data_IF_019800042328
#
_entry.id   IF_019800042328
#
_cell.length_a   1.000
_cell.length_b   1.000
_cell.length_c   1.000
_cell.angle_alpha   90.00
_cell.angle_beta   90.00
_cell.angle_gamma   90.00
#
_symmetry.space_group_name_H-M   'P 1'
#
loop_
_entity.id
_entity.type
_entity.pdbx_description
1 polymer ?
#
# COMPACT_ATOMS: atom_id res chain seq x y z
N UNK A 1 36.93 15.25 -3.21
CA UNK A 1 35.89 16.20 -2.82
C UNK A 1 35.17 16.27 -1.43
N UNK A 2 34.65 17.25 -0.81
CA UNK A 2 34.42 17.66 0.46
C UNK A 2 33.32 16.97 0.90
N UNK A 3 33.05 15.49 1.84
CA UNK A 3 32.06 14.91 2.03
C UNK A 3 30.20 15.66 2.68
N UNK A 4 30.87 16.87 3.22
CA UNK A 4 30.06 17.64 3.59
C UNK A 4 29.13 18.47 2.29
N UNK A 5 29.97 19.05 1.13
CA UNK A 5 29.14 19.57 0.29
C UNK A 5 28.43 19.17 -0.50
N UNK A 6 29.37 17.26 -0.96
CA UNK A 6 28.30 16.32 -1.54
C UNK A 6 27.00 16.09 -0.85
N UNK A 7 26.74 15.63 0.17
CA UNK A 7 26.16 15.61 1.37
C UNK A 7 24.85 16.67 1.19
N UNK A 8 25.21 17.86 1.39
CA UNK A 8 23.98 18.60 0.99
C UNK A 8 23.68 19.02 -0.24
N UNK A 9 24.40 18.66 -1.54
CA UNK A 9 23.83 18.92 -2.57
C UNK A 9 22.98 17.75 -2.90
N UNK A 10 23.17 16.31 -2.56
CA UNK A 10 21.95 15.16 -1.89
C UNK A 10 20.74 15.50 -1.60
N UNK A 11 21.28 16.11 -0.24
CA UNK A 11 19.89 16.90 0.49
C UNK A 11 18.82 17.90 -0.03
N UNK A 12 19.71 18.75 -1.29
CA UNK A 12 19.09 19.44 -1.98
C UNK A 12 18.33 19.19 -2.91
N UNK A 13 18.85 17.77 -3.75
CA UNK A 13 18.18 16.77 -4.36
C UNK A 13 16.88 16.22 -4.17
N UNK A 14 16.54 16.37 -2.70
CA UNK A 14 15.46 15.45 -2.28
C UNK A 14 15.85 13.61 -1.71
N UNK A 15 17.37 13.62 -1.98
CA UNK A 15 18.25 12.72 -1.13
C UNK A 15 18.81 12.31 0.27
N UNK A 16 17.31 11.82 0.90
CA UNK A 16 18.01 12.13 2.42
C UNK A 16 19.05 11.16 2.67
N UNK A 17 19.87 10.89 3.84
CA UNK A 17 20.81 9.78 4.13
C UNK A 17 19.85 8.85 5.04
N UNK A 18 20.72 7.71 5.28
CA UNK A 18 20.25 6.99 6.15
C UNK A 18 20.90 6.10 7.24
N UNK A 19 20.16 6.09 8.43
CA UNK A 19 21.54 5.59 9.82
C UNK A 19 21.59 4.27 8.86
N UNK A 20 22.50 3.29 8.79
CA UNK A 20 22.89 1.94 8.79
C UNK A 20 23.67 1.70 10.40
N UNK A 21 22.58 0.83 11.50
CA UNK A 21 23.41 0.26 12.43
C UNK A 21 24.10 -0.67 11.84
N UNK A 22 25.64 -0.97 12.28
CA UNK A 22 26.17 -2.33 11.64
C UNK A 22 27.18 -2.88 12.98
N UNK A 23 27.21 -4.22 13.03
CA UNK A 23 27.45 -4.64 14.57
C UNK A 23 29.33 -4.85 13.61
N UNK A 24 30.18 -4.07 13.74
CA UNK A 24 31.45 -4.53 13.67
C UNK A 24 32.38 -4.29 15.17
N UNK A 25 33.24 -5.82 15.00
CA UNK A 25 34.06 -5.63 16.48
C UNK A 25 33.24 -6.16 17.71
N UNK A 26 31.92 -6.68 17.74
CA UNK A 26 31.12 -6.34 19.30
C UNK A 26 30.44 -5.13 19.48
N UNK A 27 30.67 -4.13 18.60
CA UNK A 27 30.25 -3.05 18.66
C UNK A 27 29.34 -2.28 17.66
N UNK A 28 27.84 -1.65 18.22
CA UNK A 28 27.02 -1.41 17.17
C UNK A 28 27.73 0.66 16.53
N UNK A 29 27.89 0.09 15.39
CA UNK A 29 28.72 1.81 14.83
C UNK A 29 27.19 1.63 13.79
N UNK A 30 26.81 3.06 13.94
CA UNK A 30 26.06 4.01 13.15
C UNK A 30 26.70 4.74 12.38
N UNK A 31 26.65 4.54 10.93
CA UNK A 31 26.63 4.92 9.39
C UNK A 31 25.81 5.44 9.03
N UNK A 32 26.27 6.36 8.67
CA UNK A 32 25.46 7.61 7.37
C UNK A 32 25.85 7.04 6.25
N UNK A 33 24.68 6.77 5.26
CA UNK A 33 24.59 6.33 4.03
C UNK A 33 23.98 6.62 3.06
N UNK A 34 24.15 7.14 1.80
CA UNK A 34 23.19 7.59 0.83
C UNK A 34 22.60 6.48 -0.23
N UNK A 35 22.21 5.99 0.02
CA UNK A 35 21.52 4.82 -0.98
C UNK A 35 20.56 5.41 -2.22
N UNK A 36 21.30 5.93 -3.15
CA UNK A 36 20.82 6.71 -4.08
C UNK A 36 21.74 6.61 -5.40
N UNK A 37 21.02 6.27 -6.63
CA UNK A 37 21.40 6.27 -7.66
C UNK A 37 20.73 7.43 -8.47
N UNK A 38 21.31 8.34 -9.50
CA UNK A 38 20.80 8.79 -10.58
C UNK A 38 20.91 8.51 -11.85
N UNK A 39 19.54 8.52 -12.56
CA UNK A 39 19.82 8.26 -13.69
C UNK A 39 19.58 9.74 -14.50
N UNK A 40 20.10 9.53 -15.73
CA UNK A 40 20.29 10.58 -16.49
C UNK A 40 19.45 10.71 -17.69
N UNK A 41 18.52 10.96 -18.68
CA UNK A 41 17.94 10.97 -20.12
C UNK A 41 17.71 12.02 -20.39
N UNK A 42 18.66 12.76 -21.66
CA UNK A 42 18.47 13.82 -22.29
C UNK A 42 19.05 14.93 -21.36
N UNK A 43 17.86 15.55 -21.25
CA UNK A 43 18.34 17.09 -19.78
C UNK A 43 17.59 16.84 -18.99
N UNK A 44 17.04 15.70 -18.20
CA UNK A 44 16.20 15.46 -17.27
C UNK A 44 17.18 14.44 -16.20
N UNK A 45 17.15 15.05 -15.20
CA UNK A 45 17.73 13.53 -14.68
C UNK A 45 16.59 13.44 -13.09
N UNK A 46 16.58 12.06 -12.77
CA UNK A 46 16.09 11.41 -11.50
C UNK A 46 16.33 10.85 -10.45
N UNK A 47 16.42 10.79 -9.58
CA UNK A 47 17.11 9.74 -8.53
C UNK A 47 16.29 8.46 -8.19
N UNK A 48 16.99 7.40 -7.79
CA UNK A 48 16.49 6.04 -7.41
C UNK A 48 16.91 5.72 -6.03
N UNK A 49 15.82 5.64 -5.41
CA UNK A 49 16.05 5.11 -3.68
C UNK A 49 16.79 3.53 -3.97
N UNK A 50 18.03 3.23 -3.58
CA UNK A 50 18.36 1.86 -3.69
C UNK A 50 17.76 0.64 -2.25
N UNK A 51 17.76 1.58 -1.52
CA UNK A 51 17.07 0.62 -0.32
C UNK A 51 15.28 0.54 -0.21
N UNK A 52 15.35 -0.84 0.10
CA UNK A 52 13.61 -1.05 0.12
C UNK A 52 13.86 -1.36 2.02
N UNK A 53 13.30 -0.35 2.58
CA UNK A 53 13.34 -1.20 3.99
C UNK A 53 11.78 -1.76 4.08
N UNK A 54 11.72 -2.76 4.74
CA UNK A 54 10.78 -3.39 5.35
C UNK A 54 10.13 -3.53 7.17
N UNK A 55 9.18 -3.13 7.44
CA UNK A 55 8.74 -3.20 8.60
C UNK A 55 9.53 -4.09 9.57
N UNK A 56 10.02 -3.51 10.40
CA UNK A 56 10.31 -4.90 11.69
C UNK A 56 11.77 -5.50 11.10
N UNK A 57 12.40 -5.14 10.23
CA UNK A 57 13.24 -6.07 8.89
C UNK A 57 14.70 -5.97 10.01
N UNK A 58 15.12 -7.21 9.89
CA UNK A 58 17.05 -6.67 9.87
C UNK A 58 17.65 -6.65 8.68
N UNK A 59 19.36 -6.02 8.80
CA UNK A 59 19.53 -5.93 7.99
C UNK A 59 20.22 -6.34 6.82
N UNK A 60 20.20 -7.52 6.95
CA UNK A 60 20.21 -8.86 5.48
C UNK A 60 18.93 -8.97 5.35
N UNK A 61 17.58 -8.64 5.78
CA UNK A 61 16.44 -8.84 5.37
C UNK A 61 16.15 -7.81 4.51
N UNK A 62 16.78 -6.56 4.78
CA UNK A 62 16.96 -5.30 4.52
C UNK A 62 17.33 -5.28 2.89
N UNK A 63 19.01 -5.43 2.52
CA UNK A 63 19.81 -5.62 1.83
C UNK A 63 18.60 -6.64 0.85
N UNK A 64 18.47 -8.06 0.95
CA UNK A 64 17.92 -9.08 -0.15
C UNK A 64 16.27 -8.27 -0.42
N UNK A 65 15.63 -7.98 0.42
CA UNK A 65 14.32 -6.91 -0.40
C UNK A 65 15.13 -5.99 -1.03
N UNK A 66 15.87 -5.01 -0.56
CA UNK A 66 16.34 -3.99 -1.78
C UNK A 66 17.03 -4.81 -3.13
N UNK A 67 17.80 -5.73 -3.44
CA UNK A 67 18.41 -6.30 -4.26
C UNK A 67 17.17 -6.37 -5.62
N UNK A 68 16.29 -7.62 -4.61
CA UNK A 68 15.08 -8.17 -4.99
C UNK A 68 14.24 -6.67 -5.82
N UNK A 69 14.35 -5.64 -5.01
CA UNK A 69 13.71 -4.03 -5.73
C UNK A 69 14.33 -3.52 -6.85
N UNK A 70 15.59 -3.59 -6.98
CA UNK A 70 16.99 -2.81 -7.83
C UNK A 70 15.75 -2.96 -9.51
N UNK A 71 15.70 -3.58 -9.85
CA UNK A 71 15.12 -4.20 -11.23
C UNK A 71 13.79 -3.03 -11.57
N UNK A 72 13.20 -3.25 -10.59
CA UNK A 72 11.64 -2.20 -10.48
C UNK A 72 12.34 -0.93 -10.35
N UNK A 73 12.68 -0.68 -9.40
CA UNK A 73 13.19 0.71 -9.21
C UNK A 73 13.89 1.42 -10.59
N UNK A 74 14.48 0.86 -10.91
CA UNK A 74 15.57 1.58 -12.37
C UNK A 74 14.73 1.72 -13.41
N UNK A 75 13.50 0.22 -13.36
CA UNK A 75 12.68 0.81 -14.60
C UNK A 75 11.47 1.49 -14.23
N UNK A 76 10.84 1.81 -13.39
CA UNK A 76 9.98 2.76 -12.79
C UNK A 76 10.70 4.21 -13.09
N UNK A 77 11.94 4.27 -12.97
CA UNK A 77 12.27 5.54 -13.06
C UNK A 77 12.58 6.19 -14.86
N UNK A 78 13.13 4.82 -15.81
CA UNK A 78 13.40 4.75 -17.17
C UNK A 78 11.97 5.58 -17.75
N UNK A 79 11.09 4.36 -17.08
CA UNK A 79 9.84 4.92 -17.98
C UNK A 79 9.21 6.38 -17.56
N UNK A 80 9.31 6.64 -16.24
CA UNK A 80 9.21 8.26 -16.15
C UNK A 80 10.18 9.11 -16.86
N UNK A 81 10.99 8.87 -17.01
CA UNK A 81 11.77 9.52 -18.26
C UNK A 81 12.21 9.34 -19.68
N UNK A 82 11.89 8.20 -20.10
CA UNK A 82 11.18 7.86 -21.26
C UNK A 82 10.41 8.21 -21.68
N UNK A 83 9.01 8.52 -21.51
CA UNK A 83 7.55 8.34 -21.73
C UNK A 83 6.95 9.31 -21.72
N UNK A 84 6.02 9.64 -23.10
CA UNK A 84 4.96 10.50 -22.72
C UNK A 84 3.82 10.40 -21.71
N UNK A 85 3.31 11.04 -21.15
CA UNK A 85 2.11 10.69 -19.72
C UNK A 85 0.79 11.04 -21.51
N UNK A 86 0.57 9.94 -21.56
CA UNK A 86 -0.57 9.68 -21.98
C UNK A 86 -2.06 9.75 -21.15
N UNK A 87 -2.11 8.90 -20.39
CA UNK A 87 -3.23 8.57 -19.62
C UNK A 87 -3.95 10.02 -18.78
N UNK A 88 -4.76 9.85 -18.72
CA UNK A 88 -5.68 11.08 -17.77
C UNK A 88 -6.54 10.87 -16.68
N UNK A 89 -5.93 10.66 -15.11
CA UNK A 89 -6.89 10.68 -14.37
C UNK A 89 -7.75 11.85 -14.11
N UNK A 90 -8.75 11.62 -13.99
CA UNK A 90 -9.43 12.48 -12.71
C UNK A 90 -9.97 12.22 -11.47
N UNK A 91 -9.13 13.05 -10.92
CA UNK A 91 -9.73 13.17 -9.08
C UNK A 91 -11.10 13.74 -8.95
N UNK A 92 -11.89 13.15 -8.55
CA UNK A 92 -13.36 13.52 -8.43
C UNK A 92 -13.27 14.68 -6.94
N UNK A 93 -14.25 15.68 -7.06
CA UNK A 93 -14.48 16.37 -6.40
C UNK A 93 -15.96 17.29 -6.27
N UNK A 94 -16.43 16.76 -5.15
CA UNK A 94 -18.28 17.26 -5.40
C UNK A 94 -18.68 16.25 -3.81
N UNK A 95 -18.18 15.55 -3.75
CA UNK A 95 -18.47 14.97 -2.47
C UNK A 95 -18.19 15.09 -0.87
N UNK A 96 -17.50 16.31 -0.52
CA UNK A 96 -16.89 16.40 0.18
C UNK A 96 -15.47 15.50 0.52
N UNK A 97 -14.93 14.93 -0.51
CA UNK A 97 -13.65 14.39 -0.80
C UNK A 97 -12.71 15.14 0.19
N UNK A 98 -11.50 14.39 0.82
CA UNK A 98 -10.30 14.49 1.18
C UNK A 98 -10.16 16.14 0.58
N UNK A 99 -9.82 16.95 1.55
CA UNK A 99 -8.53 18.45 0.74
C UNK A 99 -7.87 17.78 0.09
N UNK A 100 -7.42 18.79 -0.87
CA UNK A 100 -6.19 18.53 -1.51
C UNK A 100 -4.78 18.67 -0.66
N UNK A 101 -4.72 19.24 0.22
CA UNK A 101 -4.03 19.15 1.09
C UNK A 101 -3.50 17.96 1.82
N UNK A 102 -4.30 16.98 2.13
CA UNK A 102 -4.21 15.22 2.37
C UNK A 102 -4.46 14.49 1.41
N UNK A 103 -4.22 15.29 0.01
CA UNK A 103 -3.58 14.12 -0.99
C UNK A 103 -2.55 14.63 -1.42
N UNK A 104 -1.78 15.51 -1.10
CA UNK A 104 -0.79 16.26 -2.19
C UNK A 104 0.59 15.64 -2.38
N UNK A 105 0.98 14.54 -1.79
CA UNK A 105 2.09 13.57 -1.51
C UNK A 105 1.67 12.60 -2.38
N UNK A 106 0.58 11.84 -2.72
CA UNK A 106 0.28 10.96 -3.67
C UNK A 106 0.05 11.91 -4.75
N UNK A 107 -0.92 12.94 -4.75
CA UNK A 107 -1.19 13.24 -6.37
C UNK A 107 0.84 13.56 -6.85
N UNK A 108 1.19 14.25 -6.44
CA UNK A 108 2.43 14.63 -6.50
C UNK A 108 3.43 13.59 -7.11
N UNK A 109 2.98 12.33 -6.31
CA UNK A 109 4.03 11.57 -6.66
C UNK A 109 3.64 10.50 -8.37
N UNK A 110 1.66 10.61 -8.20
CA UNK A 110 1.64 10.00 -9.96
C UNK A 110 1.41 10.82 -10.79
N UNK A 111 1.70 12.21 -10.50
CA UNK A 111 1.88 12.97 -11.66
C UNK A 111 3.17 13.05 -12.58
N UNK A 112 4.31 12.16 -11.86
CA UNK A 112 5.19 11.62 -12.72
C UNK A 112 4.71 10.83 -13.86
N UNK A 113 3.58 9.34 -13.67
CA UNK A 113 3.46 9.00 -14.71
C UNK A 113 2.24 9.42 -15.38
N UNK A 114 1.26 10.54 -15.05
CA UNK A 114 -0.22 10.27 -15.49
C UNK A 114 -0.62 11.95 -15.28
N UNK A 115 -1.25 12.24 -16.12
CA UNK A 115 -1.94 13.88 -16.20
C UNK A 115 -3.07 13.35 -15.69
N UNK A 116 -3.39 14.69 -14.09
CA UNK A 116 -3.65 14.45 -13.40
C UNK A 116 -5.12 15.75 -13.69
N UNK A 117 -6.12 16.04 -13.41
CA UNK A 117 -7.35 16.76 -12.88
C UNK A 117 -8.03 16.43 -12.32
N UNK A 118 -8.35 17.85 -11.62
CA UNK A 118 -9.42 17.58 -10.60
C UNK A 118 -11.02 17.59 -11.48
N UNK A 119 -11.88 16.96 -11.26
CA UNK A 119 -13.14 16.95 -12.20
C UNK A 119 -14.23 16.72 -10.97
N UNK A 120 -15.08 17.82 -11.31
CA UNK A 120 -16.47 17.57 -10.26
C UNK A 120 -18.16 17.06 -11.08
N UNK A 121 -18.46 16.65 -10.16
CA UNK A 121 -20.27 16.18 -10.82
C UNK A 121 -20.92 17.66 -10.15
N UNK A 122 -20.71 18.83 -9.63
CA UNK A 122 -22.35 19.58 -9.40
C UNK A 122 -22.89 19.72 -10.54
N UNK A 123 -22.22 19.98 -11.86
CA UNK A 123 -22.83 20.22 -13.09
C UNK A 123 -23.48 19.19 -13.60
N UNK A 124 -23.89 17.98 -12.83
CA UNK A 124 -24.79 16.84 -13.29
C UNK A 124 -26.01 17.13 -13.42
N UNK A 125 -26.84 17.66 -12.24
CA UNK A 125 -27.84 18.12 -12.20
C UNK A 125 -28.80 18.65 -13.74
N UNK A 126 -27.90 19.53 -13.77
CA UNK A 126 -28.54 20.48 -15.10
C UNK A 126 -27.80 20.00 -16.68
N UNK A 127 -26.63 19.22 -16.59
CA UNK A 127 -26.14 19.24 -17.99
C UNK A 127 -25.47 17.33 -17.81
N UNK A 128 -26.37 16.45 -17.58
CA UNK A 128 -25.84 15.29 -17.20
C UNK A 128 -24.96 14.74 -18.38
N UNK A 129 -25.17 14.68 -19.79
CA UNK A 129 -25.06 14.16 -20.91
C UNK A 129 -23.45 15.05 -21.32
N UNK A 130 -23.34 16.34 -21.06
CA UNK A 130 -22.05 16.80 -21.22
C UNK A 130 -21.08 16.46 -20.01
N UNK A 131 -21.66 16.26 -18.76
CA UNK A 131 -20.57 15.92 -17.54
C UNK A 131 -20.15 14.53 -18.24
N UNK A 132 -21.11 13.36 -18.54
CA UNK A 132 -20.60 12.38 -18.75
C UNK A 132 -19.65 12.52 -20.05
N UNK A 133 -19.62 13.07 -20.99
CA UNK A 133 -19.01 13.05 -22.39
C UNK A 133 -17.49 13.74 -21.45
N UNK A 134 -17.70 14.59 -21.13
CA UNK A 134 -15.94 15.16 -20.31
C UNK A 134 -15.86 14.04 -19.57
N UNK A 135 -16.47 13.54 -18.72
CA UNK A 135 -15.91 12.54 -18.20
C UNK A 135 -15.05 11.73 -18.65
N UNK A 136 -15.54 10.86 -19.84
CA UNK A 136 -15.05 9.94 -20.76
C UNK A 136 -13.77 10.96 -21.37
N UNK A 137 -13.42 11.43 -20.99
CA UNK A 137 -11.76 11.62 -22.08
C UNK A 137 -10.80 11.23 -21.03
N UNK A 138 -11.17 10.82 -19.85
CA UNK A 138 -10.52 10.53 -18.67
C UNK A 138 -10.30 8.66 -18.43
N UNK A 139 -9.11 8.26 -18.45
CA UNK A 139 -8.99 6.66 -18.52
C UNK A 139 -9.33 5.82 -17.15
N UNK A 140 -8.77 6.61 -16.36
CA UNK A 140 -9.24 6.73 -14.72
C UNK A 140 -9.90 7.27 -14.07
N UNK A 141 -10.77 7.20 -12.82
CA UNK A 141 -11.16 7.90 -11.68
C UNK A 141 -10.63 7.53 -10.63
N UNK A 142 -10.23 8.47 -9.98
CA UNK A 142 -9.83 8.51 -8.23
C UNK A 142 -11.12 9.09 -7.40
N UNK A 143 -11.93 7.85 -6.35
CA UNK A 143 -12.33 8.60 -5.24
C UNK A 143 -11.98 8.24 -3.65
N UNK A 144 -12.11 9.28 -3.97
CA UNK A 144 -11.06 9.56 -2.05
C UNK A 144 -11.83 10.10 -0.91
N UNK A 145 -12.41 9.09 0.02
CA UNK A 145 -13.49 9.38 1.17
C UNK A 145 -14.53 10.64 0.83
N UNK A 146 -15.36 10.49 0.15
CA UNK A 146 -16.54 10.57 -0.10
C UNK A 146 -17.23 10.88 1.36
N UNK A 147 -17.57 11.89 1.27
CA UNK A 147 -18.81 12.44 2.96
C UNK A 147 -20.11 12.64 2.60
N UNK A 148 -20.52 13.10 1.20
CA UNK A 148 -22.21 13.12 0.79
C UNK A 148 -22.27 12.25 -0.07
N UNK A 149 -23.82 11.59 0.12
CA UNK A 149 -24.24 11.16 -0.88
C UNK A 149 -24.40 11.38 -2.54
N UNK A 150 -24.55 10.19 -3.11
CA UNK A 150 -24.41 10.45 -4.90
C UNK A 150 -25.48 10.50 -4.80
N UNK A 151 -26.31 11.51 -5.91
CA UNK A 151 -27.72 11.39 -6.51
C UNK A 151 -27.94 10.83 -7.62
N UNK A 152 -29.16 10.16 -7.68
CA UNK A 152 -29.15 9.03 -8.90
C UNK A 152 -28.60 9.58 -10.39
N UNK A 153 -28.63 10.67 -10.58
CA UNK A 153 -28.11 11.36 -11.80
C UNK A 153 -26.37 11.17 -12.07
N UNK A 154 -25.98 11.48 -10.85
CA UNK A 154 -24.16 11.32 -10.69
C UNK A 154 -24.08 9.87 -10.73
N UNK A 155 -24.60 8.64 -9.85
CA UNK A 155 -24.40 7.22 -10.40
C UNK A 155 -24.21 6.75 -11.74
N UNK A 156 -25.72 7.43 -12.16
CA UNK A 156 -25.80 6.76 -13.58
C UNK A 156 -24.80 7.32 -14.25
N UNK A 157 -24.07 8.57 -14.22
CA UNK A 157 -22.97 9.13 -15.10
C UNK A 157 -21.56 8.06 -14.34
N UNK A 158 -21.60 7.96 -13.76
CA UNK A 158 -20.37 7.12 -13.17
C UNK A 158 -20.35 5.52 -13.36
N UNK A 159 -21.99 5.19 -13.79
CA UNK A 159 -22.19 3.88 -14.31
C UNK A 159 -21.68 3.87 -15.63
N UNK A 160 -22.02 4.64 -16.59
CA UNK A 160 -21.72 4.85 -17.66
C UNK A 160 -20.74 5.17 -18.43
N UNK A 161 -19.74 5.67 -17.04
CA UNK A 161 -18.91 6.13 -17.49
C UNK A 161 -17.92 4.29 -17.18
N UNK A 162 -18.16 3.53 -16.34
CA UNK A 162 -17.66 2.63 -16.27
C UNK A 162 -17.60 1.83 -17.48
N UNK A 163 -19.04 1.75 -17.75
CA UNK A 163 -19.44 0.39 -18.83
C UNK A 163 -18.89 1.04 -20.33
N UNK A 164 -18.45 2.10 -20.29
CA UNK A 164 -17.77 2.78 -21.17
C UNK A 164 -16.49 2.17 -21.49
N UNK A 165 -15.48 1.91 -20.27
CA UNK A 165 -14.49 0.92 -20.17
C UNK A 165 -13.62 1.80 -19.38
N UNK A 166 -14.13 2.67 -18.83
CA UNK A 166 -13.70 3.99 -17.33
C UNK A 166 -13.29 2.87 -16.53
N UNK A 167 -12.11 3.39 -16.16
CA UNK A 167 -11.50 2.57 -14.17
C UNK A 167 -11.77 3.17 -13.64
N UNK A 168 -11.72 2.80 -11.86
CA UNK A 168 -11.87 3.57 -10.78
C UNK A 168 -11.12 3.20 -9.99
N UNK A 169 -10.27 3.60 -9.21
CA UNK A 169 -9.78 3.33 -7.56
C UNK A 169 -10.68 4.03 -6.52
N UNK A 170 -11.38 3.31 -6.13
CA UNK A 170 -12.60 3.67 -5.22
C UNK A 170 -12.24 4.01 -3.67
N UNK A 171 -11.91 4.96 -3.00
CA UNK A 171 -11.17 4.68 -1.37
C UNK A 171 -12.23 5.25 -0.85
N UNK A 172 -13.50 4.46 -0.11
CA UNK A 172 -14.61 4.74 0.07
C UNK A 172 -15.04 3.70 1.76
N UNK A 173 -15.71 4.89 2.62
CA UNK A 173 -15.80 3.89 4.10
C UNK A 173 -17.49 4.51 4.12
N UNK A 174 -18.31 3.47 4.68
CA UNK A 174 -19.77 3.30 5.11
C UNK A 174 -19.95 3.81 6.51
N UNK A 175 -18.95 3.68 7.33
CA UNK A 175 -19.05 4.26 8.51
C UNK A 175 -18.00 5.87 8.97
N UNK A 176 -19.13 6.79 9.87
CA UNK A 176 -18.69 8.39 9.82
C UNK A 176 -18.21 7.62 11.17
N UNK A 177 -16.86 8.25 11.63
CA UNK A 177 -16.04 8.22 12.36
C UNK A 177 -14.37 9.06 12.21
N UNK A 178 -13.93 9.94 13.01
CA UNK A 178 -12.76 10.92 12.93
C UNK A 178 -11.63 10.32 14.13
N UNK A 179 -10.66 10.54 14.11
CA UNK A 179 -9.64 10.34 14.57
C UNK A 179 -9.35 11.41 15.36
N UNK A 180 -9.15 12.68 14.52
CA UNK A 180 -8.96 13.98 15.82
C UNK A 180 -10.20 14.01 16.17
N UNK A 181 -11.47 13.90 16.34
CA UNK A 181 -12.24 14.37 17.33
C UNK A 181 -12.38 13.14 18.33
N UNK A 182 -11.80 11.75 18.19
CA UNK A 182 -12.03 11.18 19.45
C UNK A 182 -10.34 11.52 20.30
N UNK A 183 -9.56 11.52 19.71
CA UNK A 183 -8.25 12.81 20.35
C UNK A 183 -8.90 13.63 21.20
N UNK A 184 -9.12 14.64 20.89
CA UNK A 184 -9.93 16.07 21.03
C UNK A 184 -10.93 15.33 22.71
N UNK A 185 -11.92 14.32 22.53
CA UNK A 185 -13.00 14.04 23.35
C UNK A 185 -12.69 13.01 24.54
N UNK A 186 -12.37 12.15 23.73
CA UNK A 186 -11.68 10.81 24.31
C UNK A 186 -12.47 9.63 23.55
N UNK A 187 -13.91 9.95 23.62
CA UNK A 187 -14.68 8.95 23.11
C UNK A 187 -15.62 9.73 21.84
N UNK A 188 -15.74 8.74 20.99
CA UNK A 188 -16.77 9.43 19.44
C UNK A 188 -17.60 8.59 19.00
N UNK A 189 -18.89 8.72 18.60
CA UNK A 189 -19.90 7.90 18.25
C UNK A 189 -19.27 6.89 16.72
N UNK A 190 -19.22 5.87 16.25
CA UNK A 190 -19.10 5.30 14.51
C UNK A 190 -20.45 5.19 14.50
N UNK A 191 -20.77 5.68 13.07
CA UNK A 191 -22.18 6.24 12.68
C UNK A 191 -22.34 5.31 11.56
N UNK A 192 -23.40 4.88 10.78
CA UNK A 192 -23.77 4.43 9.44
C UNK A 192 -23.63 5.51 8.58
N UNK A 193 -22.89 5.56 7.25
CA UNK A 193 -23.26 6.76 6.27
C UNK A 193 -23.36 5.86 5.34
N UNK A 194 -24.58 6.73 4.68
CA UNK A 194 -24.92 6.50 3.60
C UNK A 194 -24.57 7.30 2.20
N UNK A 195 -23.78 6.37 1.25
CA UNK A 195 -23.44 7.47 0.32
C UNK A 195 -24.08 7.09 -0.76
N UNK A 196 -24.96 6.34 -0.63
CA UNK A 196 -26.10 5.86 -2.25
C UNK A 196 -24.75 4.95 -3.07
N UNK A 197 -23.89 4.66 -2.68
CA UNK A 197 -23.22 3.91 -3.89
C UNK A 197 -23.36 1.93 -3.79
N UNK A 198 -23.94 1.26 -2.40
CA UNK A 198 -24.24 0.17 -2.15
C UNK A 198 -24.96 -0.32 -3.41
N UNK A 199 -26.15 0.02 -4.51
CA UNK A 199 -26.22 -0.77 -5.54
C UNK A 199 -24.91 -0.86 -6.75
N UNK A 200 -24.47 0.28 -6.33
CA UNK A 200 -23.57 -0.11 -7.57
C UNK A 200 -22.52 -0.97 -7.43
N UNK A 201 -21.82 -1.13 -6.26
CA UNK A 201 -21.21 -1.84 -5.78
C UNK A 201 -21.29 -3.46 -6.05
N UNK A 202 -22.72 -2.91 -5.31
CA UNK A 202 -23.50 -4.71 -5.36
C UNK A 202 -23.39 -5.17 -6.70
N UNK A 203 -23.89 -4.61 -7.66
CA UNK A 203 -24.07 -5.05 -8.93
C UNK A 203 -22.59 -5.03 -9.47
N UNK A 204 -21.72 -4.86 -8.92
CA UNK A 204 -20.12 -4.62 -9.40
C UNK A 204 -19.72 -6.32 -8.93
N UNK A 205 -20.06 -6.60 -7.66
CA UNK A 205 -20.11 -8.08 -7.31
C UNK A 205 -18.74 -7.52 -5.84
N UNK A 206 -19.40 -6.66 -5.75
CA UNK A 206 -18.56 -6.46 -3.76
C UNK A 206 -19.23 -5.43 -3.24
N UNK A 207 -19.59 -6.05 -1.97
CA UNK A 207 -20.29 -4.79 -0.58
C UNK A 207 -19.27 -4.55 0.41
N UNK A 208 -19.33 -3.39 0.87
CA UNK A 208 -18.83 -2.69 1.96
C UNK A 208 -19.50 -2.90 3.01
N UNK A 209 -19.67 -3.29 3.89
CA UNK A 209 -20.55 -3.73 5.01
C UNK A 209 -20.26 -2.32 6.09
N UNK A 210 -21.56 -1.91 7.16
CA UNK A 210 -21.85 -0.59 8.37
C UNK A 210 -20.68 -1.69 9.34
N UNK A 211 -19.71 -1.83 9.34
CA UNK A 211 -19.35 -2.59 10.36
C UNK A 211 -17.41 -2.08 10.74
N UNK A 212 -17.08 -1.74 11.30
CA UNK A 212 -15.31 -1.20 11.88
C UNK A 212 -14.53 -3.25 11.95
N UNK A 213 -13.22 -2.86 11.71
CA UNK A 213 -12.28 -3.71 11.55
C UNK A 213 -12.18 -3.89 13.19
N UNK A 214 -11.89 -4.12 13.86
CA UNK A 214 -10.81 -4.49 15.06
C UNK A 214 -9.87 -5.66 14.96
N UNK A 215 -8.20 -5.23 15.06
CA UNK A 215 -7.36 -5.56 14.62
C UNK A 215 -6.05 -5.94 15.51
N UNK A 216 -5.61 -6.89 16.05
CA UNK A 216 -4.58 -6.97 16.77
C UNK A 216 -3.55 -6.40 16.38
N UNK A 217 -3.06 -6.93 15.13
CA UNK A 217 -2.19 -6.55 14.34
C UNK A 217 -2.45 -4.76 13.48
N UNK A 218 -2.18 -3.89 14.26
CA UNK A 218 -2.50 -2.61 14.21
C UNK A 218 -1.44 -1.86 14.61
N UNK A 219 -1.53 -0.62 13.56
CA UNK A 219 -0.60 0.49 14.28
C UNK A 219 -1.11 0.92 15.46
N UNK A 220 0.27 1.59 15.90
CA UNK A 220 -0.39 2.58 17.91
C UNK A 220 -1.06 3.68 17.77
N UNK A 221 -1.60 4.08 18.99
CA UNK A 221 -1.88 5.52 19.12
C UNK A 221 -0.67 6.14 19.61
N UNK A 222 -0.92 7.39 19.17
CA UNK A 222 0.33 8.09 20.60
C UNK A 222 -0.42 9.22 20.87
N UNK A 223 -0.22 8.89 22.30
CA UNK A 223 -1.60 10.06 23.19
C UNK A 223 -0.48 10.40 24.10
N UNK A 224 -1.14 11.58 24.34
CA UNK A 224 -0.22 12.51 25.57
C UNK A 224 -0.42 12.10 27.13
N UNK A 225 1.25 11.96 27.50
CA UNK A 225 0.91 11.71 28.99
C UNK A 225 1.85 12.21 29.94
N UNK A 226 1.69 12.62 31.12
CA UNK A 226 2.10 13.34 32.16
C UNK A 226 1.70 14.81 32.42
N UNK A 227 2.47 15.96 33.34
CA UNK A 227 1.56 16.92 33.43
C UNK A 227 2.45 17.90 32.53
N UNK A 228 1.40 19.14 32.47
CA UNK A 228 1.71 20.03 31.74
C UNK A 228 3.18 20.45 31.22
N UNK A 229 3.91 20.58 32.00
CA UNK A 229 5.34 20.18 31.86
C UNK A 229 6.44 19.28 31.27
N UNK A 230 5.59 18.07 31.89
CA UNK A 230 6.44 16.82 31.38
C UNK A 230 5.54 16.00 30.47
N UNK A 231 4.60 16.38 29.53
CA UNK A 231 4.23 15.96 28.89
C UNK A 231 5.03 14.77 27.20
N UNK A 232 4.89 14.13 27.54
CA UNK A 232 5.55 12.68 26.77
C UNK A 232 4.18 12.37 25.72
N UNK A 233 5.02 11.67 24.20
CA UNK A 233 4.26 11.32 23.55
C UNK A 233 4.45 9.78 23.43
N UNK A 234 3.69 8.87 24.66
CA UNK A 234 3.49 7.34 24.17
C UNK A 234 2.98 6.70 23.37
N UNK A 235 3.22 5.29 22.78
CA UNK A 235 2.41 4.89 22.35
C UNK A 235 1.54 3.29 22.75
N UNK A 236 0.36 3.30 22.30
CA UNK A 236 0.04 2.63 22.74
C UNK A 236 -1.47 1.85 22.43
N UNK A 237 -1.69 0.23 22.07
CA UNK A 237 -2.44 -0.06 21.40
C UNK A 237 -3.67 0.15 20.89
N UNK A 238 -3.82 0.20 19.16
CA UNK A 238 -5.05 0.85 19.17
C UNK A 238 -5.58 0.03 17.58
N UNK A 239 -6.85 -0.65 17.41
CA UNK A 239 -6.98 -1.71 17.27
C UNK A 239 -7.54 -1.15 15.86
N UNK A 240 -8.17 -0.33 15.59
CA UNK A 240 -9.03 0.32 14.43
C UNK A 240 -8.45 1.09 13.96
N UNK A 241 -6.66 0.86 14.02
CA UNK A 241 -5.47 1.08 12.44
C UNK A 241 -4.86 -0.13 11.63
N UNK A 242 -5.71 -1.29 11.12
CA UNK A 242 -5.24 -2.60 11.06
C UNK A 242 -4.00 -2.31 10.54
N UNK A 243 -2.86 -3.07 10.05
CA UNK A 243 -2.22 -3.00 9.19
C UNK A 243 -2.38 -4.16 8.58
N UNK A 244 -3.19 -4.07 6.96
CA UNK A 244 -3.55 -5.18 6.46
C UNK A 244 -2.18 -5.61 5.52
N UNK A 245 -2.29 -6.99 5.39
CA UNK A 245 -1.35 -8.12 4.92
C UNK A 245 -2.11 -8.00 3.17
N UNK A 246 -0.71 -8.37 2.45
CA UNK A 246 -1.24 -9.10 1.11
C UNK A 246 -1.78 -10.55 1.33
N UNK A 247 -3.07 -10.41 0.75
CA UNK A 247 -4.14 -11.91 0.55
C UNK A 247 -3.86 -12.48 -0.65
N UNK A 248 -3.36 -11.76 -2.10
CA UNK A 248 -2.79 -12.55 -2.90
C UNK A 248 -1.54 -12.19 -3.49
N UNK A 249 -1.10 -13.75 -4.00
CA UNK A 249 0.14 -13.31 -4.71
C UNK A 249 -0.25 -12.65 -6.11
N UNK A 250 -0.32 -11.22 -6.02
CA UNK A 250 -0.75 -10.20 -6.96
C UNK A 250 0.21 -9.29 -7.05
N UNK A 251 0.76 -9.01 -8.35
CA UNK A 251 1.56 -7.77 -9.02
C UNK A 251 1.50 -6.63 -7.73
N UNK A 252 0.11 -5.66 -7.89
CA UNK A 252 -0.14 -4.54 -6.94
C UNK A 252 0.58 -4.59 -5.56
N UNK A 253 -0.04 -5.99 -4.94
CA UNK A 253 0.37 -6.14 -3.21
C UNK A 253 1.58 -6.87 -2.97
N UNK A 254 2.90 -7.23 -4.15
CA UNK A 254 3.96 -8.22 -3.77
C UNK A 254 5.03 -7.55 -3.30
N UNK A 255 6.05 -7.37 -2.96
CA UNK A 255 6.78 -7.16 -2.01
C UNK A 255 6.90 -5.38 -1.34
N UNK A 256 5.80 -5.32 -0.96
CA UNK A 256 5.24 -3.84 -0.20
C UNK A 256 5.25 -4.29 1.39
N UNK A 257 5.19 -3.32 2.41
CA UNK A 257 4.94 -3.04 3.32
C UNK A 257 3.75 -3.35 3.55
N UNK A 258 3.08 -3.57 5.27
CA UNK A 258 1.80 -3.86 5.53
C UNK A 258 1.27 -2.34 5.61
N UNK A 259 -0.03 -2.13 4.99
CA UNK A 259 -0.69 -0.88 4.71
C UNK A 259 -1.21 -0.56 5.76
N UNK A 260 -1.02 0.67 6.14
CA UNK A 260 -2.08 0.96 7.09
C UNK A 260 -3.66 1.01 6.69
N UNK A 261 -4.49 1.22 7.77
CA UNK A 261 -5.72 1.25 7.47
C UNK A 261 -6.20 2.53 8.51
N UNK A 262 -7.30 2.93 8.33
CA UNK A 262 -7.94 3.76 9.83
C UNK A 262 -9.50 3.96 9.56
N UNK A 263 -9.75 2.87 10.72
CA UNK A 263 -11.54 2.80 10.83
C UNK A 263 -12.03 2.00 9.71
N UNK A 264 -11.04 0.96 8.84
CA UNK A 264 -11.13 0.01 7.76
C UNK A 264 -12.96 -0.43 7.95
N UNK A 265 -13.65 -0.45 7.04
CA UNK A 265 -14.61 -1.44 6.75
C UNK A 265 -14.53 -2.78 6.24
N UNK A 266 -15.28 -3.89 6.44
CA UNK A 266 -14.92 -5.13 5.78
C UNK A 266 -15.82 -4.90 4.10
N UNK A 267 -15.37 -5.64 3.31
CA UNK A 267 -15.66 -5.88 2.04
C UNK A 267 -15.83 -7.53 1.79
N UNK A 268 -17.20 -7.66 1.57
CA UNK A 268 -17.84 -9.46 0.84
C UNK A 268 -17.56 -9.07 -0.73
N UNK A 269 -17.07 -10.08 -1.30
CA UNK A 269 -16.96 -10.53 -2.59
C UNK A 269 -18.27 -11.42 -3.07
N UNK A 270 -19.19 -10.95 -3.76
CA UNK A 270 -20.58 -11.57 -4.29
C UNK A 270 -20.20 -12.57 -5.86
N UNK A 271 -21.29 -13.19 -5.34
CA UNK A 271 -21.10 -14.34 -6.78
C UNK A 271 -21.41 -13.73 -8.06
N UNK A 272 -21.12 -13.20 -9.20
CA UNK A 272 -21.80 -12.73 -10.63
C UNK A 272 -20.51 -13.27 -11.58
N UNK A 273 -20.32 -12.56 -12.81
CA UNK A 273 -19.48 -12.61 -13.89
C UNK A 273 -18.32 -11.95 -13.56
N UNK A 274 -18.12 -11.35 -12.63
CA UNK A 274 -16.48 -10.31 -12.62
C UNK A 274 -15.59 -11.35 -11.84
N UNK A 275 -14.73 -10.86 -12.25
CA UNK A 275 -13.26 -11.97 -11.82
C UNK A 275 -13.11 -11.04 -9.96
N UNK A 276 -12.82 -11.46 -9.04
CA UNK A 276 -12.74 -10.83 -7.76
C UNK A 276 -11.25 -11.32 -7.67
N UNK A 277 -10.66 -10.36 -7.08
CA UNK A 277 -9.02 -10.80 -6.33
C UNK A 277 -8.95 -9.77 -5.00
N UNK A 278 -9.15 -10.76 -3.76
CA UNK A 278 -8.87 -9.69 -2.59
C UNK A 278 -7.55 -9.67 -2.70
N UNK A 279 -7.27 -7.92 -2.60
CA UNK A 279 -5.81 -7.70 -2.54
C UNK A 279 -4.91 -7.70 -1.03
N UNK A 280 -5.85 -7.43 0.07
CA UNK A 280 -5.42 -6.65 1.05
C UNK A 280 -6.70 -7.35 2.04
N UNK A 281 -5.98 -7.46 3.17
CA UNK A 281 -7.00 -8.33 4.47
C UNK A 281 -6.40 -8.13 5.63
N UNK A 282 -7.19 -7.61 6.99
CA UNK A 282 -7.05 -7.59 7.97
C UNK A 282 -5.89 -9.04 8.62
N UNK A 283 -5.61 -9.25 9.50
CA UNK A 283 -4.76 -10.25 10.64
C UNK A 283 -6.11 -11.45 10.53
N UNK A 284 -5.26 -12.93 11.15
CA UNK A 284 -6.18 -13.90 11.72
C UNK A 284 -6.74 -13.37 12.96
N UNK A 285 -5.82 -12.31 14.00
CA UNK A 285 -6.72 -11.44 14.98
C UNK A 285 -7.47 -10.43 14.76
N UNK A 286 -8.64 -10.52 13.90
CA UNK A 286 -9.27 -9.63 14.00
C UNK A 286 -11.14 -9.82 14.09
N UNK A 287 -11.42 -8.78 14.14
CA UNK A 287 -13.04 -9.13 14.41
C UNK A 287 -14.00 -7.73 13.53
N UNK A 288 -15.33 -8.23 13.03
CA UNK A 288 -15.76 -6.82 12.77
C UNK A 288 -16.62 -6.60 13.36
N UNK A 289 -17.19 -5.65 13.74
CA UNK A 289 -17.94 -5.05 15.22
C UNK A 289 -19.12 -3.63 14.45
N UNK A 290 -19.84 -4.31 14.53
CA UNK A 290 -21.40 -3.14 14.07
C UNK A 290 -21.49 -1.79 14.60
N UNK A 291 -22.02 -1.04 13.73
CA UNK A 291 -22.52 0.48 13.66
C UNK A 291 -23.83 0.35 13.89
N UNK A 292 -24.63 1.12 14.43
CA UNK A 292 -24.16 2.30 15.63
C UNK A 292 -22.59 2.22 17.12
N UNK A 293 -21.98 2.26 17.55
CA UNK A 293 -20.73 2.49 18.32
C UNK A 293 -20.09 3.20 19.20
N UNK A 294 -20.06 3.11 20.19
CA UNK A 294 -19.14 4.24 21.00
C UNK A 294 -17.90 3.70 20.55
N UNK A 295 -16.69 4.55 20.44
CA UNK A 295 -15.15 4.32 20.23
C UNK A 295 -14.57 4.94 21.37
N UNK A 296 -13.80 4.29 21.99
CA UNK A 296 -13.63 5.24 23.44
C UNK A 296 -11.84 4.75 23.24
N UNK A 297 -10.85 6.02 23.74
CA UNK A 297 -9.52 5.52 24.06
C UNK A 297 -9.18 4.39 25.29
N UNK A 298 -10.25 4.44 26.00
CA UNK A 298 -9.71 2.93 27.24
C UNK A 298 -9.64 2.23 26.64
N UNK A 299 -10.11 1.55 25.24
CA UNK A 299 -9.62 0.15 24.78
C UNK A 299 -8.31 -0.01 24.94
N UNK A 300 -7.41 0.98 24.98
CA UNK A 300 -5.64 0.82 24.84
C UNK A 300 -5.60 0.15 25.94
N UNK A 301 -6.42 0.00 26.98
CA UNK A 301 -6.13 -0.77 28.49
C UNK A 301 -6.95 -2.62 27.90
N UNK A 302 -7.80 -2.87 27.21
CA UNK A 302 -8.13 -4.42 26.95
C UNK A 302 -6.72 -5.07 26.24
N UNK A 303 -6.93 -6.02 26.99
CA UNK A 303 -5.84 -7.11 26.48
C UNK A 303 -6.39 -7.98 25.59
N UNK A 304 -5.91 -8.01 24.55
CA UNK A 304 -6.93 -9.20 23.38
C UNK A 304 -6.26 -10.29 23.48
N UNK A 305 -7.61 -11.41 23.78
CA UNK A 305 -7.19 -12.71 23.57
C UNK A 305 -8.03 -13.48 22.48
N UNK A 306 -7.17 -14.74 21.80
CA UNK A 306 -7.73 -15.22 20.78
C UNK A 306 -9.49 -15.03 21.20
N UNK A 307 -10.14 -15.63 21.56
CA UNK A 307 -11.83 -15.87 21.95
C UNK A 307 -11.84 -15.09 21.32
N UNK A 308 -11.81 -13.46 21.70
CA UNK A 308 -12.44 -12.22 21.44
C UNK A 308 -12.42 -12.02 19.66
N UNK A 309 -11.69 -12.85 18.68
CA UNK A 309 -11.15 -12.88 17.70
C UNK A 309 -11.74 -14.42 16.62
N UNK A 310 -12.32 -14.23 16.43
CA UNK A 310 -13.17 -16.03 16.01
C UNK A 310 -13.16 -16.02 15.05
N UNK A 311 -12.83 -14.95 14.06
CA UNK A 311 -13.25 -15.24 12.06
C UNK A 311 -11.85 -14.90 11.66
N UNK A 312 -11.27 -13.72 11.70
CA UNK A 312 -9.95 -12.69 11.10
C UNK A 312 -10.48 -12.65 9.55
N UNK A 313 -9.24 -12.28 9.18
CA UNK A 313 -9.10 -12.25 7.53
C UNK A 313 -10.19 -11.66 7.07
N UNK A 314 -10.51 -10.54 7.07
CA UNK A 314 -11.08 -9.38 6.42
C UNK A 314 -10.61 -9.11 5.46
N UNK A 315 -11.32 -9.06 4.18
CA UNK A 315 -10.85 -8.38 2.78
C UNK A 315 -11.14 -6.47 3.45
N UNK A 316 -10.63 -6.08 3.04
CA UNK A 316 -10.27 -4.92 2.71
C UNK A 316 -10.01 -3.72 1.53
N UNK A 317 -9.29 -4.60 0.72
CA UNK A 317 -9.23 -4.16 -0.96
C UNK A 317 -9.33 -5.33 -2.18
N UNK A 318 -10.03 -4.94 -3.08
CA UNK A 318 -10.33 -5.60 -3.63
C UNK A 318 -10.32 -5.25 -4.92
N UNK A 319 -9.50 -6.13 -5.99
CA UNK A 319 -9.61 -5.65 -7.54
C UNK A 319 -10.71 -6.52 -8.36
N UNK A 320 -11.51 -6.05 -8.86
CA UNK A 320 -12.76 -6.21 -10.17
C UNK A 320 -12.52 -6.15 -10.81
N UNK A 321 -12.59 -7.47 -12.34
CA UNK A 321 -11.94 -7.27 -13.22
C UNK A 321 -13.29 -8.17 -13.99
N UNK A 322 -13.45 -7.75 -15.46
CA UNK A 322 -14.31 -8.43 -16.55
C UNK A 322 -15.44 -6.99 -17.05
N UNK A 323 -16.49 -7.69 -17.84
CA UNK A 323 -17.28 -7.02 -18.23
C UNK A 323 -18.38 -6.57 -17.25
N UNK A 324 -18.88 -6.02 -16.78
CA UNK A 324 -19.49 -5.34 -15.59
C UNK A 324 -20.79 -5.19 -16.11
N UNK A 325 -22.06 -4.97 -15.31
CA UNK A 325 -23.46 -5.10 -16.11
C UNK A 325 -23.92 -3.60 -15.23
N UNK A 326 -24.50 -2.69 -15.86
CA UNK A 326 -24.69 -1.96 -15.74
C UNK A 326 -26.15 -2.16 -14.37
N UNK A 327 -25.79 -1.54 -13.20
CA UNK A 327 -27.19 -1.10 -12.35
C UNK A 327 -28.05 -0.56 -12.57
N UNK A 328 -28.11 0.13 -13.64
CA UNK A 328 -29.64 0.75 -14.54
C UNK A 328 -29.85 -0.54 -15.76
N UNK A 329 -29.69 -1.04 -15.90
CA UNK A 329 -30.19 -2.91 -16.85
C UNK A 329 -31.32 -3.13 -16.54
N UNK A 330 -32.45 -2.97 -17.01
CA UNK A 330 -34.04 -2.61 -16.90
C UNK A 330 -34.27 -2.48 -15.44
N UNK A 331 -34.03 -0.85 -15.69
CA UNK A 331 -34.56 0.16 -14.71
C UNK A 331 -34.81 1.49 -15.87
N UNK A 332 -35.43 2.57 -15.31
CA UNK A 332 -35.79 3.68 -15.73
C UNK A 332 -34.19 4.36 -15.76
N UNK A 333 -33.89 4.90 -16.06
CA UNK A 333 -32.29 5.77 -16.17
C UNK A 333 -32.85 6.87 -15.75
N UNK A 334 -32.44 8.02 -14.77
CA UNK A 334 -32.11 9.08 -14.73
C UNK A 334 -32.64 10.46 -15.16
N UNK A 335 -31.90 10.03 -16.50
CA UNK A 335 -31.71 10.62 -18.04
C UNK A 335 -32.07 10.18 -18.93
N UNK A 336 -32.44 10.72 -20.36
CA UNK A 336 -32.09 9.84 -21.61
C UNK A 336 -30.92 10.03 -22.26
N UNK A 337 -30.22 8.74 -22.42
CA UNK A 337 -28.74 8.70 -23.29
C UNK A 337 -28.77 7.66 -24.05
N UNK A 338 -28.63 8.51 -25.34
CA UNK A 338 -28.94 7.25 -26.72
C UNK A 338 -27.57 6.39 -26.69
N UNK A 339 -26.54 6.45 -26.06
CA UNK A 339 -25.24 5.50 -25.86
C UNK A 339 -25.25 4.88 -24.59
N UNK A 340 -26.31 4.69 -24.23
CA UNK A 340 -26.32 3.60 -22.86
C UNK A 340 -25.84 2.21 -23.25
N UNK A 341 -25.12 2.03 -22.18
CA UNK A 341 -24.81 0.44 -22.59
C UNK A 341 -24.99 -0.35 -20.70
N UNK A 342 -25.80 -1.40 -21.14
CA UNK A 342 -26.08 -2.26 -20.25
C UNK A 342 -25.12 -3.21 -19.90
N UNK A 343 -23.93 -3.29 -20.75
CA UNK A 343 -22.64 -4.37 -20.56
C UNK A 343 -21.75 -3.59 -20.36
N UNK A 344 -20.23 -3.51 -20.06
CA UNK A 344 -19.13 -3.26 -20.22
C UNK A 344 -18.14 -3.29 -21.21
N UNK A 345 -17.41 -2.94 -21.94
CA UNK A 345 -16.13 -3.85 -22.69
C UNK A 345 -15.38 -4.12 -21.24
N UNK A 346 -14.68 -4.91 -21.38
CA UNK A 346 -13.73 -5.23 -20.06
C UNK A 346 -12.81 -4.23 -19.74
N UNK A 347 -13.07 -4.00 -18.28
CA UNK A 347 -12.42 -3.10 -17.42
C UNK A 347 -12.21 -3.53 -16.18
N UNK A 348 -11.88 -2.60 -15.25
CA UNK A 348 -11.58 -2.88 -14.04
C UNK A 348 -11.64 -1.86 -12.84
N UNK A 349 -11.33 -2.26 -12.03
CA UNK A 349 -11.98 -1.46 -10.67
C UNK A 349 -11.35 -1.71 -9.11
N UNK A 350 -10.70 -1.07 -8.72
CA UNK A 350 -10.60 -1.43 -7.50
C UNK A 350 -10.96 -0.76 -6.07
N UNK A 351 -11.41 -1.29 -5.20
CA UNK A 351 -12.68 -1.29 -4.58
C UNK A 351 -12.01 -1.47 -2.79
N UNK A 352 -11.40 -0.09 -2.27
CA UNK A 352 -10.79 -0.19 -0.70
C UNK A 352 -11.99 0.35 0.09
N UNK A 353 -11.73 -0.45 1.16
CA UNK A 353 -13.04 -0.18 2.30
C UNK A 353 -12.51 0.95 3.34
N UNK A 354 -11.56 2.02 2.66
CA UNK A 354 -11.24 3.26 3.85
C UNK A 354 -10.97 4.07 2.84
N UNK A 355 -11.61 5.57 3.20
CA UNK A 355 -11.04 6.65 2.62
C UNK A 355 -10.16 7.23 3.41
N UNK A 356 -9.03 6.89 4.27
CA UNK A 356 -8.13 7.72 4.74
C UNK A 356 -6.85 7.14 4.20
N UNK A 357 -7.18 5.47 3.71
CA UNK A 357 -5.51 5.31 3.01
C UNK A 357 -4.79 6.10 2.16
N UNK A 358 -5.60 7.23 1.23
CA UNK A 358 -4.58 8.01 0.85
C UNK A 358 -3.68 9.21 1.50
N UNK A 359 -4.87 9.76 2.76
CA UNK A 359 -4.33 11.05 3.27
C UNK A 359 -3.13 10.85 3.95
N UNK A 360 -2.43 12.25 3.91
CA UNK A 360 -0.92 12.04 4.45
C UNK A 360 -0.77 12.83 5.41
N UNK A 361 -0.29 12.74 6.35
CA UNK A 361 -0.34 13.61 7.58
C UNK A 361 0.38 14.92 7.34
N UNK A 362 0.27 15.61 8.40
CA UNK A 362 0.64 17.37 8.22
C UNK A 362 1.35 17.62 9.55
N UNK A 363 2.84 17.83 9.62
CA UNK A 363 3.17 18.20 10.83
C UNK A 363 4.02 19.73 10.52
N UNK A 364 3.72 20.35 11.65
CA UNK A 364 3.90 21.88 11.50
C UNK A 364 3.82 22.60 9.98
N UNK A 365 2.52 22.34 9.35
CA UNK A 365 2.34 23.12 8.17
C UNK A 365 2.99 22.09 7.37
N UNK A 366 4.43 21.72 7.59
CA UNK A 366 4.93 20.73 6.29
C UNK A 366 3.65 18.88 5.94
N UNK A 367 3.75 19.11 4.56
CA UNK A 367 3.30 17.79 4.46
C UNK A 367 3.95 16.15 4.51
N UNK A 368 3.87 15.52 5.50
CA UNK A 368 4.63 14.46 5.17
C UNK A 368 4.62 13.53 3.97
N UNK A 369 5.09 12.46 3.55
CA UNK A 369 5.36 11.47 2.95
C UNK A 369 4.13 10.26 3.51
N UNK A 370 3.31 10.07 2.38
CA UNK A 370 1.95 9.16 3.12
C UNK A 370 2.32 7.53 3.31
N UNK A 371 1.87 7.47 4.26
CA UNK A 371 2.45 6.36 5.14
C UNK A 371 3.67 6.21 5.94
N UNK A 372 3.78 7.60 6.06
CA UNK A 372 5.41 7.64 6.86
C UNK A 372 4.43 8.09 8.72
N UNK A 373 5.34 7.01 9.03
CA UNK A 373 4.56 7.29 10.84
C UNK A 373 5.96 8.19 11.44
N UNK A 374 5.99 9.48 11.49
CA UNK A 374 6.80 10.35 12.65
C UNK A 374 6.93 10.31 13.58
N UNK A 375 6.63 9.23 14.53
CA UNK A 375 7.09 8.87 15.79
C UNK A 375 7.43 7.64 15.46
N UNK A 376 7.17 6.43 15.06
CA UNK A 376 8.43 5.28 14.67
C UNK A 376 9.89 5.60 13.44
N UNK A 377 9.55 6.45 12.80
CA UNK A 377 10.60 6.53 11.65
C UNK A 377 10.32 5.66 10.29
N UNK A 378 8.68 5.02 10.52
CA UNK A 378 8.50 3.92 9.47
C UNK A 378 7.48 4.37 8.41
N UNK A 379 7.49 3.50 7.47
CA UNK A 379 6.98 4.14 6.03
C UNK A 379 5.92 2.62 5.87
N UNK A 380 4.79 3.13 5.89
CA UNK A 380 3.61 2.20 5.70
C UNK A 380 3.73 1.79 4.13
N UNK A 381 3.43 0.64 3.83
CA UNK A 381 3.13 0.52 2.52
C UNK A 381 2.03 1.19 1.39
N UNK A 382 1.30 2.19 2.24
CA UNK A 382 -0.31 2.98 1.66
C UNK A 382 0.59 4.02 -0.10
N UNK A 383 1.40 4.31 0.07
CA UNK A 383 2.03 5.35 -1.50
C UNK A 383 2.16 4.42 -2.23
N UNK A 384 2.93 3.14 -2.35
CA UNK A 384 3.44 1.90 -2.95
C UNK A 384 1.49 0.90 -3.49
N UNK A 385 1.13 0.60 -2.58
CA UNK A 385 -0.11 -0.10 -2.58
C UNK A 385 -0.43 0.51 -3.99
N UNK A 386 -1.01 2.41 -3.73
CA UNK A 386 -2.18 2.65 -4.19
C UNK A 386 -1.59 3.06 -5.45
N UNK A 387 -0.05 3.54 -6.34
CA UNK A 387 0.80 3.41 -7.08
C UNK A 387 0.49 2.86 -7.87
N UNK A 388 0.90 1.42 -7.45
CA UNK A 388 0.62 -0.46 -8.21
C UNK A 388 -0.77 -0.14 -8.37
N UNK A 389 -1.74 0.04 -7.98
CA UNK A 389 -3.08 0.01 -8.50
C UNK A 389 -3.31 1.11 -9.07
N UNK A 390 -2.91 1.84 -9.29
CA UNK A 390 -3.27 2.87 -10.45
C UNK A 390 -2.31 2.25 -11.75
N UNK A 391 -1.09 2.10 -11.39
CA UNK A 391 -0.35 1.00 -13.17
C UNK A 391 -0.72 0.36 -13.34
N UNK A 392 -1.46 -0.81 -12.33
CA UNK A 392 -2.57 -1.87 -13.27
C UNK A 392 -3.52 -1.93 -13.50
N UNK A 393 -4.64 -0.24 -12.89
CA UNK A 393 -5.42 -0.41 -13.70
C UNK A 393 -5.39 0.47 -15.28
N UNK A 394 -4.14 1.30 -15.18
CA UNK A 394 -4.08 2.21 -16.42
C UNK A 394 -2.62 0.90 -17.49
N UNK A 395 -2.47 -0.42 -17.22
CA UNK A 395 -2.10 -0.84 -18.19
C UNK A 395 -0.62 -1.24 -18.27
N UNK A 396 -0.15 -0.90 -17.39
CA UNK A 396 1.95 -0.71 -17.15
C UNK A 396 1.66 -1.78 -16.08
N UNK A 397 1.16 -3.05 -16.52
CA UNK A 397 1.09 -4.42 -15.41
C UNK A 397 2.53 -5.00 -15.35
N UNK A 398 2.98 -4.80 -16.86
CA UNK A 398 5.15 -5.38 -16.61
C UNK A 398 5.48 -4.65 -15.67
N UNK A 399 5.06 -3.33 -15.49
CA UNK A 399 6.13 -2.83 -14.12
C UNK A 399 5.69 -3.42 -13.12
N UNK A 400 4.73 -3.42 -12.74
CA UNK A 400 4.36 -4.32 -11.28
C UNK A 400 4.59 -5.41 -11.50
N UNK A 401 4.47 -6.50 -12.25
CA UNK A 401 5.11 -7.60 -12.37
C UNK A 401 6.30 -7.55 -12.03
N UNK A 402 7.51 -6.88 -12.34
CA UNK A 402 8.94 -7.06 -11.86
C UNK A 402 8.84 -7.28 -10.69
N UNK A 403 7.56 -6.51 -9.50
CA UNK A 403 8.23 -6.66 -8.07
C UNK A 403 7.78 -8.30 -7.57
N UNK A 404 7.32 -9.06 -8.60
CA UNK A 404 7.22 -10.47 -8.28
C UNK A 404 8.35 -11.31 -8.11
N UNK A 405 9.32 -10.91 -8.82
CA UNK A 405 10.50 -11.41 -9.36
C UNK A 405 11.18 -11.73 -7.83
N UNK A 406 11.34 -13.08 -7.37
CA UNK A 406 12.42 -13.61 -6.60
C UNK A 406 13.23 -13.63 -6.85
N UNK A 407 14.73 -12.95 -6.19
CA UNK A 407 16.28 -13.28 -6.53
C UNK A 407 16.39 -14.15 -5.48
N UNK A 408 17.00 -15.02 -5.51
CA UNK A 408 17.15 -16.25 -4.27
C UNK A 408 18.99 -15.64 -3.64
N UNK A 409 19.14 -15.03 -2.93
CA UNK A 409 20.31 -14.84 -2.54
C UNK A 409 21.01 -16.04 -1.86
N UNK A 410 21.60 -16.57 -1.58
CA UNK A 410 22.15 -17.33 -1.07
C UNK A 410 23.10 -16.46 0.09
N UNK A 411 22.69 -16.59 1.24
CA UNK A 411 23.38 -15.73 1.91
C UNK A 411 23.01 -16.68 3.38
N UNK A 412 24.34 -16.63 4.28
CA UNK A 412 24.84 -17.79 4.99
C UNK A 412 23.76 -17.05 6.40
N UNK A 413 23.02 -18.13 7.22
CA UNK A 413 21.92 -18.19 8.50
C UNK A 413 23.19 -17.30 9.33
N UNK A 414 23.20 -15.94 9.59
CA UNK A 414 24.09 -15.61 10.74
C UNK A 414 23.63 -16.55 12.04
N UNK A 415 22.57 -16.61 12.48
CA UNK A 415 21.99 -17.37 13.49
C UNK A 415 22.34 -18.82 13.82
N UNK A 416 22.80 -19.16 12.55
CA UNK A 416 22.93 -20.77 13.04
C UNK A 416 24.33 -20.51 12.74
N UNK A 417 25.26 -19.68 12.40
CA UNK A 417 26.33 -19.54 12.16
C UNK A 417 27.22 -19.33 14.11
N UNK A 418 26.55 -18.44 14.50
CA UNK A 418 26.73 -17.81 15.99
C UNK A 418 26.28 -18.57 17.02
N UNK A 419 25.29 -19.56 16.82
CA UNK A 419 25.23 -20.58 17.68
C UNK A 419 25.53 -21.72 17.94
N UNK A 420 26.67 -21.91 16.19
CA UNK A 420 27.24 -23.19 15.99
C UNK A 420 28.56 -22.97 15.79
N UNK A 421 29.31 -22.07 15.96
CA UNK A 421 30.54 -21.70 15.45
C UNK A 421 31.35 -22.65 15.51
N UNK A 422 32.05 -23.01 16.59
CA UNK A 422 32.78 -24.45 16.95
C UNK A 422 32.32 -25.23 15.75
N UNK A 423 31.76 -25.62 16.02
CA UNK A 423 31.01 -26.67 14.71
C UNK A 423 31.38 -26.98 13.37
N UNK A 424 31.28 -25.77 12.77
CA UNK A 424 31.60 -25.31 11.48
C UNK A 424 32.98 -24.98 11.25
N UNK A 425 33.49 -24.53 12.52
CA UNK A 425 35.18 -24.51 12.06
C UNK A 425 35.84 -25.56 12.43
N UNK A 426 35.08 -26.75 13.26
CA UNK A 426 35.92 -27.85 12.84
C UNK A 426 35.23 -28.74 12.05
N UNK A 427 34.56 -28.89 11.19
CA UNK A 427 33.92 -29.35 10.11
C UNK A 427 34.93 -28.65 8.51
N UNK A 428 34.79 -27.14 8.67
CA UNK A 428 35.60 -26.92 7.53
C UNK A 428 37.39 -27.17 7.54
N UNK A 429 38.08 -27.30 8.82
CA UNK A 429 39.12 -27.73 9.40
C UNK A 429 39.18 -28.97 9.06
N UNK A 430 38.51 -29.98 9.51
CA UNK A 430 38.77 -31.33 9.73
C UNK A 430 37.79 -32.00 8.21
N UNK A 431 37.09 -31.80 7.71
CA UNK A 431 37.27 -32.02 6.03
C UNK A 431 38.13 -31.98 5.34
N UNK A 432 38.97 -30.86 5.12
CA UNK A 432 40.60 -30.56 4.57
C UNK A 432 40.96 -31.78 4.68
N UNK A 433 41.15 -31.89 6.30
CA UNK A 433 42.37 -32.88 6.75
C UNK A 433 42.34 -34.46 6.64
N UNK A 434 40.82 -34.76 6.28
CA UNK A 434 40.53 -36.54 6.41
C UNK A 434 40.25 -36.48 4.69
N UNK A 435 39.62 -35.36 4.05
CA UNK A 435 40.22 -35.63 2.47
C UNK A 435 41.79 -36.09 2.13
N UNK A 436 42.31 -34.96 2.43
CA UNK A 436 43.87 -34.58 2.19
C UNK A 436 44.59 -35.97 2.79
N UNK A 437 44.52 -36.71 4.20
CA UNK A 437 45.05 -37.88 4.55
C UNK A 437 44.37 -39.39 3.60
N UNK A 438 42.92 -38.99 3.12
CA UNK A 438 41.96 -40.27 2.39
C UNK A 438 42.73 -40.31 1.47
N UNK A 439 43.30 -39.73 0.34
CA UNK A 439 44.02 -38.87 -0.74
C UNK A 439 45.26 -39.80 -0.90
N UNK A 440 45.96 -39.68 0.46
CA UNK A 440 46.92 -40.03 0.77
C UNK A 440 47.28 -41.67 1.07
N UNK A 441 46.22 -42.10 1.50
CA UNK A 441 45.74 -43.61 1.86
C UNK A 441 45.45 -44.23 0.47
N UNK A 442 44.48 -43.71 -0.35
CA UNK A 442 44.58 -44.27 -1.72
C UNK A 442 45.66 -44.44 -2.34
N UNK A 443 46.40 -42.91 -2.55
CA UNK A 443 47.35 -43.32 -2.98
C UNK A 443 48.37 -44.13 -2.78
N UNK A 444 48.63 -44.20 -1.60
CA UNK A 444 49.52 -45.44 -0.95
C UNK A 444 49.31 -46.74 -1.33
N UNK A 445 48.42 -47.06 -1.30
CA UNK A 445 47.22 -48.38 -1.62
C UNK A 445 47.84 -48.28 -3.10
N UNK A 446 46.91 -47.45 -4.07
CA UNK A 446 47.33 -47.50 -5.45
C UNK A 446 49.06 -47.90 -6.10
N UNK A 447 49.95 -47.04 -4.75
CA UNK A 447 51.31 -47.44 -5.53
C UNK A 447 51.64 -49.02 -4.79
N UNK A 448 51.44 -49.84 -3.85
CA UNK A 448 51.59 -50.92 -3.58
C UNK A 448 50.90 -51.70 -4.73
N UNK A 449 49.71 -51.27 -4.98
CA UNK A 449 49.60 -52.60 -6.05
C UNK A 449 50.11 -52.40 -7.23
N UNK A 450 50.69 -50.92 -8.17
CA UNK A 450 50.97 -51.04 -9.48
C UNK A 450 52.99 -51.30 -9.32
N UNK A 451 52.94 -51.34 -7.98
CA UNK A 451 54.71 -51.66 -8.22
C UNK A 451 54.92 -53.20 -7.66
N UNK A 452 54.15 -54.05 -7.09
CA UNK A 452 53.73 -55.53 -6.66
C UNK A 452 53.52 -56.07 -8.17
#
# INVERSE_FOLDING_TARGET
DNPQQVGNAFYQNGMMPENLSVMKNGKLTKTLIFPWAVVKYKDQQMPVHLLNKKLNANVESMINSSVQNLEYAFTDVFLKLGRERKNKIAVLRSKGELEDRYLTDFLSHIRAYYLIAPFSLDSVQGHPKKVLKELQKFDAIIEAKPTKAFTEKELYVLDQYIMNGGKALWMVETVAIEKDSLKQTGSNIAMPKDLNLLNLFFKYGVRINYELINDVYSAPIYLATGKAKDTQLNPYPWFYEPLAKPSAKHPIVSNINAVKFEFANSLDTLKNGISKTVLLQSSEMSRAEDVPREINLNMINVKPSPEMYPKGKYPLAVLLEGEFTSVYKNRIPPFDYKKAKDKSVKTKQIVVSDGDIVKNEISKGEVLNLGFDRFTGDTYGNKTFLTNALNYLLGDENLVKLRNKQINIPTLNSEKILNHTKLWQILNIGVGIVLIVGFGFVMYWYRQKRFR
#
